data_IF_298452278732
#
_entry.id   IF_298452278732
#
_cell.length_a   1.000
_cell.length_b   1.000
_cell.length_c   1.000
_cell.angle_alpha   90.00
_cell.angle_beta   90.00
_cell.angle_gamma   90.00
#
_symmetry.space_group_name_H-M   'P 1'
#
loop_
_entity.id
_entity.type
_entity.pdbx_description
1 polymer ?
#
# COMPACT_ATOMS: atom_id res chain seq x y z
N UNK A 1 -9.60 27.40 4.86
CA UNK A 1 -10.66 26.95 4.80
C UNK A 1 -11.16 27.01 6.55
N UNK A 2 -12.46 27.71 6.89
CA UNK A 2 -12.71 27.02 8.16
C UNK A 2 -12.84 26.12 8.68
N UNK A 3 -12.60 25.95 9.73
CA UNK A 3 -12.66 24.93 10.73
C UNK A 3 -14.08 24.26 10.58
N UNK A 4 -15.07 24.78 10.79
CA UNK A 4 -16.40 23.98 10.63
C UNK A 4 -16.50 23.47 9.47
N UNK A 5 -15.83 23.81 8.27
CA UNK A 5 -16.24 23.29 6.78
C UNK A 5 -15.16 22.01 6.89
N UNK A 6 -13.62 22.04 7.25
CA UNK A 6 -13.00 20.94 7.40
C UNK A 6 -13.47 19.75 8.12
N UNK A 7 -14.20 20.04 9.26
CA UNK A 7 -15.15 19.26 10.39
C UNK A 7 -16.05 18.81 9.47
N UNK A 8 -16.85 19.13 8.75
CA UNK A 8 -17.92 19.01 7.57
C UNK A 8 -18.05 18.00 6.42
N UNK A 9 -16.62 18.26 5.74
CA UNK A 9 -15.69 17.59 4.77
C UNK A 9 -15.01 15.83 5.24
N UNK A 10 -14.67 15.74 6.85
CA UNK A 10 -14.47 14.70 7.50
C UNK A 10 -15.70 14.15 7.88
N UNK A 11 -16.81 14.35 7.88
CA UNK A 11 -17.74 13.66 9.02
C UNK A 11 -18.57 13.45 7.39
N UNK A 12 -18.39 13.89 6.16
CA UNK A 12 -19.01 13.76 4.87
C UNK A 12 -18.03 12.53 4.59
N UNK A 13 -16.91 12.00 4.62
CA UNK A 13 -15.75 10.91 4.24
C UNK A 13 -16.06 9.79 5.35
N UNK A 14 -16.69 10.45 6.06
CA UNK A 14 -16.38 9.00 7.42
C UNK A 14 -17.89 8.06 7.36
N UNK A 15 -18.56 9.35 6.71
CA UNK A 15 -19.72 8.64 6.43
C UNK A 15 -19.86 7.90 4.78
N UNK A 16 -19.07 8.45 3.80
CA UNK A 16 -18.48 7.52 2.55
C UNK A 16 -18.12 6.49 2.82
N UNK A 17 -17.69 6.21 3.90
CA UNK A 17 -16.23 5.42 4.26
C UNK A 17 -17.08 4.33 5.11
N UNK A 18 -18.62 4.49 5.29
CA UNK A 18 -19.36 3.09 6.60
C UNK A 18 -18.74 3.64 8.00
N UNK A 19 -18.22 4.91 8.31
CA UNK A 19 -17.65 4.90 9.61
C UNK A 19 -18.97 5.25 10.84
N UNK A 20 -19.48 4.79 11.73
CA UNK A 20 -20.11 5.52 12.72
C UNK A 20 -20.04 6.97 12.85
N UNK A 21 -21.18 8.19 12.95
CA UNK A 21 -21.31 9.13 13.35
C UNK A 21 -20.23 9.93 14.72
N UNK A 22 -20.69 8.67 15.51
CA UNK A 22 -20.08 9.58 16.90
C UNK A 22 -19.18 7.96 17.55
N UNK A 23 -18.82 7.60 15.92
CA UNK A 23 -17.58 6.52 16.44
C UNK A 23 -15.87 6.82 16.86
N UNK A 24 -15.33 6.75 17.64
CA UNK A 24 -14.24 6.67 17.76
C UNK A 24 -12.82 7.44 16.52
N UNK A 25 -12.90 6.55 15.32
CA UNK A 25 -12.50 6.68 13.72
C UNK A 25 -12.95 8.22 13.67
N UNK A 26 -14.40 8.40 13.61
CA UNK A 26 -14.69 9.59 12.69
C UNK A 26 -14.40 10.62 13.94
N UNK A 27 -14.49 10.48 15.00
CA UNK A 27 -13.82 11.68 16.56
C UNK A 27 -12.45 11.42 15.36
N UNK A 28 -11.60 10.83 15.43
CA UNK A 28 -10.12 11.22 15.33
C UNK A 28 -10.10 11.95 14.18
N UNK A 29 -10.56 11.23 12.93
CA UNK A 29 -10.69 12.00 11.41
C UNK A 29 -11.26 13.61 11.84
N UNK A 30 -11.91 13.79 12.39
CA UNK A 30 -12.48 15.26 12.30
C UNK A 30 -11.24 15.77 13.23
N UNK A 31 -10.56 15.58 14.45
CA UNK A 31 -9.84 16.10 14.61
C UNK A 31 -8.67 16.77 14.02
N UNK A 32 -8.03 15.47 13.42
CA UNK A 32 -7.34 16.08 12.67
C UNK A 32 -7.63 16.75 11.67
N UNK A 33 -8.43 17.22 11.09
CA UNK A 33 -9.25 17.58 9.87
C UNK A 33 -8.92 19.19 10.38
N UNK A 34 -8.87 19.57 11.40
CA UNK A 34 -8.82 21.13 12.07
C UNK A 34 -7.04 20.98 12.49
N UNK A 35 -6.52 19.91 12.68
CA UNK A 35 -5.25 20.26 13.67
C UNK A 35 -4.12 21.35 12.88
N UNK A 36 -4.27 21.19 12.09
CA UNK A 36 -3.69 22.01 10.78
C UNK A 36 -3.17 23.54 11.40
N UNK A 37 -4.12 23.76 11.35
CA UNK A 37 -4.76 25.33 12.06
C UNK A 37 -3.89 25.81 12.99
N UNK A 38 -4.06 24.64 14.48
CA UNK A 38 -3.30 25.02 15.26
C UNK A 38 -2.00 25.01 15.39
N UNK A 39 -1.34 24.36 14.29
CA UNK A 39 0.06 24.64 14.28
C UNK A 39 0.72 26.03 14.33
N UNK A 40 0.54 26.58 13.99
CA UNK A 40 0.93 28.18 13.70
C UNK A 40 1.66 28.11 12.48
N UNK A 41 1.54 27.24 11.47
CA UNK A 41 2.75 26.88 10.48
C UNK A 41 2.12 27.89 9.24
N UNK A 42 1.75 28.76 9.13
CA UNK A 42 1.78 30.20 8.19
C UNK A 42 2.53 31.16 7.43
N UNK A 43 2.02 30.91 5.97
CA UNK A 43 0.89 30.48 5.50
C UNK A 43 0.81 28.62 5.03
N UNK A 44 0.19 28.28 5.41
CA UNK A 44 0.34 26.67 4.84
C UNK A 44 -0.41 26.16 3.57
N UNK A 45 -0.67 27.56 2.76
CA UNK A 45 -1.72 27.04 1.48
C UNK A 45 -0.56 26.94 0.13
N UNK A 46 0.72 27.17 0.26
CA UNK A 46 1.62 26.70 -0.63
C UNK A 46 2.60 26.05 -0.76
N UNK A 47 2.93 24.78 -1.90
CA UNK A 47 3.49 23.99 -1.97
C UNK A 47 2.79 22.41 -0.87
N UNK A 48 1.90 22.79 -0.54
CA UNK A 48 1.09 21.24 0.27
C UNK A 48 0.99 20.08 -0.23
N UNK A 49 1.41 19.93 -1.53
CA UNK A 49 1.39 18.58 -2.52
C UNK A 49 2.24 17.72 -1.53
N UNK A 50 3.53 18.15 -0.83
CA UNK A 50 4.13 17.30 -0.06
C UNK A 50 3.82 16.46 1.16
N UNK A 51 3.12 17.97 1.49
CA UNK A 51 2.17 17.57 3.11
C UNK A 51 1.39 16.64 3.21
N UNK A 52 0.22 17.03 1.95
CA UNK A 52 -0.61 16.01 1.66
C UNK A 52 0.03 14.56 1.49
N UNK A 53 1.17 14.22 0.34
CA UNK A 53 1.59 12.93 0.41
C UNK A 53 2.06 12.15 1.46
N UNK A 54 2.73 13.36 2.60
CA UNK A 54 3.27 12.61 3.37
C UNK A 54 2.31 12.07 4.54
N UNK A 55 1.27 13.18 4.71
CA UNK A 55 0.27 12.58 5.73
C UNK A 55 -0.47 11.53 5.54
N UNK A 56 -1.19 11.26 4.11
CA UNK A 56 -1.14 10.10 2.83
C UNK A 56 -1.04 8.56 3.47
N UNK A 57 1.27 8.97 3.52
CA UNK A 57 1.39 7.58 3.69
C UNK A 57 1.64 7.41 4.90
N UNK A 58 2.28 8.17 6.10
CA UNK A 58 1.85 8.31 7.63
C UNK A 58 0.55 7.82 8.00
N UNK A 59 -0.74 7.99 7.42
CA UNK A 59 -1.77 7.33 7.57
C UNK A 59 -1.88 5.92 7.09
N UNK A 60 -1.56 5.63 6.03
CA UNK A 60 -1.61 4.84 5.25
C UNK A 60 -0.39 3.52 6.42
N UNK A 61 0.65 3.77 6.60
CA UNK A 61 1.59 3.15 7.43
C UNK A 61 0.97 2.57 9.00
N UNK A 62 0.62 3.13 9.43
CA UNK A 62 -0.64 3.28 10.91
C UNK A 62 -1.65 1.90 10.51
N UNK A 63 -2.38 2.25 9.38
CA UNK A 63 -3.43 1.27 8.72
C UNK A 63 -2.93 -0.04 8.85
N UNK A 64 -1.77 -0.03 8.36
CA UNK A 64 -1.00 -1.34 7.82
C UNK A 64 -0.60 -1.82 9.33
N UNK A 65 0.06 -1.29 10.26
CA UNK A 65 0.69 -1.36 11.70
C UNK A 65 -0.61 -1.91 12.57
N UNK A 66 -1.87 -2.00 12.00
CA UNK A 66 -2.85 -1.79 12.80
C UNK A 66 -3.69 -0.98 13.75
N UNK A 67 -2.06 0.59 14.15
CA UNK A 67 -3.03 1.54 14.82
C UNK A 67 -4.37 2.08 13.93
N UNK A 68 -5.16 2.54 14.23
CA UNK A 68 -6.68 2.61 13.76
C UNK A 68 -6.57 4.10 14.37
N UNK A 69 -6.65 4.12 15.16
CA UNK A 69 -6.12 5.99 15.54
C UNK A 69 -5.59 6.68 15.18
N UNK A 70 -4.11 6.46 15.20
CA UNK A 70 -3.27 7.25 14.57
C UNK A 70 -3.20 6.99 13.06
N UNK A 71 -3.83 6.29 12.43
CA UNK A 71 -4.44 5.98 11.04
C UNK A 71 -5.45 7.51 10.80
N UNK A 72 -7.03 7.37 11.39
CA UNK A 72 -7.55 8.28 11.21
C UNK A 72 -7.25 9.79 11.45
N UNK A 73 -6.46 9.76 12.57
CA UNK A 73 -6.09 10.89 12.78
C UNK A 73 -5.33 11.65 11.79
N UNK A 74 -4.15 11.31 11.17
CA UNK A 74 -3.53 11.21 10.18
C UNK A 74 -3.98 11.45 8.61
N UNK A 75 -5.45 10.72 8.45
CA UNK A 75 -5.93 11.03 7.22
C UNK A 75 -6.62 12.29 7.46
N UNK A 76 -7.13 12.45 8.75
CA UNK A 76 -7.59 13.93 8.81
C UNK A 76 -6.92 15.28 8.56
N UNK A 77 -5.86 14.84 8.93
CA UNK A 77 -4.46 15.66 8.17
C UNK A 77 -4.40 16.38 6.82
N UNK A 78 -4.57 14.63 6.19
CA UNK A 78 -4.20 15.16 4.95
C UNK A 78 -5.76 15.82 4.10
N UNK A 79 -6.68 15.36 4.73
CA UNK A 79 -7.96 15.96 3.81
C UNK A 79 -8.12 17.36 4.43
N UNK A 80 -7.37 18.02 5.32
CA UNK A 80 -7.51 19.50 5.75
C UNK A 80 -6.35 20.23 4.70
N UNK A 81 -5.32 19.49 4.31
CA UNK A 81 -4.34 20.04 3.34
C UNK A 81 -5.24 19.79 2.04
N UNK A 82 -5.89 19.10 1.40
CA UNK A 82 -6.49 18.89 0.23
C UNK A 82 -7.61 19.71 0.07
N UNK A 83 -8.15 20.21 1.55
CA UNK A 83 -9.70 21.12 1.60
C UNK A 83 -8.95 22.62 0.95
N UNK A 84 -7.64 22.55 1.60
CA UNK A 84 -7.07 24.18 1.47
C UNK A 84 -6.73 24.46 0.08
N UNK A 85 -5.96 22.90 -0.43
CA UNK A 85 -5.47 23.05 -1.75
C UNK A 85 -6.41 23.97 -3.38
N UNK A 86 -7.69 22.92 -2.83
CA UNK A 86 -8.79 23.49 -3.48
C UNK A 86 -9.74 24.82 -3.08
N UNK A 87 -9.53 25.27 -1.97
CA UNK A 87 -9.97 26.61 -1.88
C UNK A 87 -8.98 27.64 -3.08
N UNK A 88 -10.41 28.58 -3.37
CA UNK A 88 -9.12 29.39 -4.51
C UNK A 88 -8.51 30.52 -3.59
N UNK A 89 -9.06 31.24 -2.37
CA UNK A 89 -8.57 32.63 -2.50
C UNK A 89 -7.24 32.03 -1.12
N UNK A 90 -6.58 33.04 -0.94
CA UNK A 90 -5.45 32.70 0.05
C UNK A 90 -6.22 33.44 1.29
N UNK A 91 -5.71 33.21 2.55
CA UNK A 91 -6.20 33.68 4.09
C UNK A 91 -5.64 35.61 4.18
N UNK A 92 -4.98 35.70 2.87
CA UNK A 92 -4.38 36.79 2.82
C UNK A 92 -5.12 38.33 2.34
N UNK A 93 -6.07 37.70 1.36
CA UNK A 93 -6.91 38.50 0.19
C UNK A 93 -8.55 38.72 1.14
N UNK A 94 -8.43 39.96 0.51
CA UNK A 94 -10.00 40.45 1.83
C UNK A 94 -10.99 39.86 1.35
N UNK A 95 -11.20 39.33 -0.06
CA UNK A 95 -12.55 38.00 0.12
C UNK A 95 -12.23 36.77 0.78
N UNK A 96 -11.23 36.38 1.23
CA UNK A 96 -11.08 35.11 2.16
C UNK A 96 -12.24 34.72 2.57
N UNK A 97 -12.60 35.74 3.71
CA UNK A 97 -13.52 35.43 4.30
C UNK A 97 -14.85 34.84 3.77
N UNK A 98 -15.27 35.90 3.25
CA UNK A 98 -16.10 36.00 2.85
C UNK A 98 -16.80 34.68 1.26
N UNK A 99 -15.93 34.20 1.19
CA UNK A 99 -15.85 33.22 -0.04
C UNK A 99 -15.63 31.69 1.21
N UNK A 100 -15.02 31.83 1.79
CA UNK A 100 -14.79 30.35 3.15
C UNK A 100 -16.90 30.29 3.41
N UNK A 101 -16.97 31.55 3.98
CA UNK A 101 -18.61 31.61 4.43
C UNK A 101 -19.38 31.24 3.47
N UNK A 102 -19.22 30.98 1.93
CA UNK A 102 -19.62 30.88 1.18
C UNK A 102 -19.93 29.21 1.07
N UNK A 103 -18.51 28.70 0.59
CA UNK A 103 -18.20 27.41 0.85
C UNK A 103 -19.03 26.52 2.37
N UNK A 104 -18.63 27.40 3.73
CA UNK A 104 -19.87 26.48 4.47
C UNK A 104 -21.09 25.91 4.14
N UNK A 105 -21.74 27.20 3.86
CA UNK A 105 -23.21 27.08 3.42
C UNK A 105 -23.34 25.99 1.85
N UNK A 106 -22.47 25.68 1.25
CA UNK A 106 -22.89 25.13 0.17
C UNK A 106 -22.86 23.68 -0.03
N UNK A 107 -23.71 22.91 -0.60
CA UNK A 107 -24.53 21.43 -0.53
C UNK A 107 -23.41 20.53 -1.31
N UNK A 108 -23.64 19.33 -0.84
CA UNK A 108 -22.76 17.93 -1.13
C UNK A 108 -23.93 17.66 -2.73
N UNK A 109 -22.99 18.05 -3.63
CA UNK A 109 -23.38 17.20 -5.46
C UNK A 109 -22.70 16.08 -5.86
N UNK A 110 -23.28 15.77 -7.21
CA UNK A 110 -22.02 15.21 -7.95
C UNK A 110 -21.45 16.44 -8.85
N UNK A 111 -20.26 16.41 -9.19
CA UNK A 111 -19.32 17.42 -10.11
C UNK A 111 -19.88 17.69 -11.06
N UNK A 112 -20.90 16.97 -11.65
CA UNK A 112 -21.81 17.39 -12.87
C UNK A 112 -22.57 17.86 -12.66
N UNK A 113 -23.47 17.99 -11.92
CA UNK A 113 -24.29 18.89 -11.64
C UNK A 113 -24.17 19.90 -10.85
N UNK A 114 -22.75 20.11 -10.18
CA UNK A 114 -22.45 21.19 -10.18
C UNK A 114 -22.18 22.23 -11.18
N UNK A 115 -21.06 21.41 -12.50
CA UNK A 115 -20.64 22.18 -13.76
C UNK A 115 -21.49 22.33 -14.73
N UNK A 116 -22.30 22.13 -15.17
CA UNK A 116 -23.71 22.24 -16.01
C UNK A 116 -24.28 23.20 -16.08
N UNK A 117 -24.33 24.05 -14.78
CA UNK A 117 -25.34 25.51 -15.04
C UNK A 117 -23.61 25.97 -15.70
N UNK A 118 -23.01 26.19 -15.84
CA UNK A 118 -21.65 26.53 -16.28
C UNK A 118 -20.80 26.39 -17.11
N UNK A 119 -20.93 25.50 -17.76
CA UNK A 119 -20.25 24.90 -18.52
C UNK A 119 -20.28 25.52 -20.11
N UNK A 120 -21.24 25.73 -20.28
CA UNK A 120 -21.37 26.72 -21.75
C UNK A 120 -21.03 28.02 -21.53
N UNK A 121 -20.47 28.21 -20.46
CA UNK A 121 -19.89 29.61 -20.03
C UNK A 121 -18.26 29.32 -19.81
N UNK A 122 -18.21 28.00 -19.57
CA UNK A 122 -16.45 28.48 -19.23
C UNK A 122 -15.66 27.66 -21.10
N UNK A 123 -14.41 28.78 -21.14
CA UNK A 123 -13.50 28.32 -22.10
C UNK A 123 -13.07 27.13 -22.28
N UNK A 124 -12.88 26.42 -23.74
CA UNK A 124 -12.99 24.85 -23.84
C UNK A 124 -12.11 24.18 -23.48
N UNK A 125 -11.32 24.95 -23.39
CA UNK A 125 -9.52 24.06 -22.35
C UNK A 125 -10.19 24.05 -20.73
N UNK A 126 -10.66 25.01 -20.48
CA UNK A 126 -11.07 24.94 -18.93
C UNK A 126 -12.53 23.78 -18.73
N UNK A 127 -12.88 23.39 -19.92
CA UNK A 127 -14.15 22.75 -20.21
C UNK A 127 -13.60 21.69 -20.28
N UNK A 128 -12.59 21.46 -20.95
CA UNK A 128 -11.87 19.75 -21.19
C UNK A 128 -11.32 19.29 -19.77
N UNK A 129 -10.58 20.55 -18.99
CA UNK A 129 -9.48 19.66 -18.18
C UNK A 129 -10.75 19.67 -16.84
N UNK A 130 -11.88 20.55 -16.92
CA UNK A 130 -13.18 19.91 -15.51
C UNK A 130 -13.72 18.34 -16.21
N UNK A 131 -13.66 17.67 -17.57
CA UNK A 131 -14.39 16.98 -17.69
C UNK A 131 -13.55 15.46 -17.62
N UNK A 132 -12.14 15.47 -17.75
CA UNK A 132 -11.34 15.01 -17.51
C UNK A 132 -10.75 15.20 -16.04
N UNK A 133 -11.10 15.80 -14.84
CA UNK A 133 -10.85 15.87 -13.91
C UNK A 133 -12.46 14.67 -13.19
N UNK A 134 -13.22 15.17 -13.61
CA UNK A 134 -14.96 14.12 -13.63
C UNK A 134 -14.17 12.90 -13.70
N UNK A 135 -13.78 12.41 -15.05
CA UNK A 135 -13.39 10.99 -15.20
C UNK A 135 -12.40 10.32 -14.43
N UNK A 136 -11.14 10.84 -14.09
CA UNK A 136 -9.88 10.90 -13.21
C UNK A 136 -11.23 10.35 -11.96
N UNK A 137 -11.55 11.71 -10.87
CA UNK A 137 -12.56 11.63 -10.12
C UNK A 137 -13.90 9.87 -9.87
N UNK A 138 -14.13 9.59 -11.01
CA UNK A 138 -15.17 8.66 -11.15
C UNK A 138 -14.93 7.27 -11.03
N UNK A 139 -13.35 7.37 -11.28
CA UNK A 139 -12.69 5.53 -11.61
C UNK A 139 -12.61 5.36 -9.60
N UNK A 140 -12.52 4.38 -9.05
CA UNK A 140 -12.02 3.66 -8.08
C UNK A 140 -10.23 3.65 -7.90
N UNK A 141 -9.74 4.32 -7.03
CA UNK A 141 -8.27 4.41 -6.90
C UNK A 141 -7.87 3.32 -6.54
N UNK A 142 -6.63 2.78 -7.18
CA UNK A 142 -5.90 1.48 -7.12
C UNK A 142 -4.44 1.71 -6.83
N UNK A 143 -4.09 1.52 -5.88
CA UNK A 143 -2.94 1.37 -4.90
C UNK A 143 -2.86 3.08 -4.69
N UNK A 144 -1.09 2.65 -4.08
CA UNK A 144 -0.66 3.99 -3.58
C UNK A 144 -0.34 5.42 -4.78
N UNK A 145 0.16 4.87 -6.12
CA UNK A 145 0.53 5.80 -7.16
C UNK A 145 -1.13 6.55 -7.59
N UNK A 146 -1.64 5.69 -7.95
CA UNK A 146 -3.13 6.66 -8.18
C UNK A 146 -3.77 7.27 -6.81
N UNK A 147 -3.37 6.65 -5.61
CA UNK A 147 -3.92 7.86 -4.70
C UNK A 147 -3.06 9.28 -4.00
N UNK A 148 -1.50 8.80 -4.68
CA UNK A 148 -0.59 10.32 -4.81
C UNK A 148 -1.20 11.44 -5.81
N UNK A 149 -1.34 10.42 -7.49
CA UNK A 149 -1.93 11.22 -8.19
C UNK A 149 -2.60 11.72 -7.98
N UNK A 150 -4.20 11.28 -7.16
CA UNK A 150 -5.18 11.96 -7.22
C UNK A 150 -4.32 13.53 -6.15
N UNK A 151 -3.81 13.06 -5.01
CA UNK A 151 -3.40 14.39 -4.11
C UNK A 151 -2.38 15.23 -4.91
N UNK A 152 -2.09 14.93 -6.16
CA UNK A 152 -1.62 15.67 -6.64
C UNK A 152 -2.17 16.26 -7.86
N UNK A 153 -3.64 16.28 -8.30
CA UNK A 153 -4.51 16.94 -8.95
C UNK A 153 -4.68 18.37 -8.79
N UNK A 154 -5.06 19.21 -9.96
CA UNK A 154 -4.67 20.71 -9.47
C UNK A 154 -5.81 21.31 -10.13
N UNK A 155 -6.50 22.04 -9.82
CA UNK A 155 -7.17 23.08 -10.75
C UNK A 155 -7.11 23.11 -12.73
N UNK A 156 -8.07 23.10 -13.33
CA UNK A 156 -7.89 23.19 -14.56
C UNK A 156 -7.68 25.12 -15.18
N UNK A 157 -6.95 24.93 -15.53
CA UNK A 157 -6.12 26.30 -16.05
C UNK A 157 -5.81 26.56 -17.32
N UNK A 158 -6.38 27.79 -18.26
CA UNK A 158 -6.13 28.46 -19.47
C UNK A 158 -5.43 29.27 -19.11
N UNK A 159 -4.11 29.73 -19.68
CA UNK A 159 -3.45 30.08 -19.77
C UNK A 159 -3.03 30.60 -17.80
N UNK A 160 -3.04 31.63 -17.62
CA UNK A 160 -3.59 32.33 -16.36
C UNK A 160 -4.90 32.34 -15.66
N UNK A 161 -5.74 31.60 -16.57
CA UNK A 161 -7.13 32.00 -16.10
C UNK A 161 -7.29 30.60 -15.46
N UNK A 162 -7.96 30.57 -14.18
CA UNK A 162 -8.89 29.53 -13.64
C UNK A 162 -9.99 29.99 -13.10
N UNK A 163 -10.79 28.96 -13.27
CA UNK A 163 -12.49 28.87 -12.62
C UNK A 163 -13.00 28.60 -11.54
N UNK A 164 -13.13 28.86 -10.89
CA UNK A 164 -13.70 28.57 -9.11
C UNK A 164 -14.89 29.62 -8.71
N UNK A 165 -15.83 28.47 -7.93
CA UNK A 165 -16.59 29.45 -7.59
C UNK A 165 -16.66 27.78 -5.95
N UNK A 166 -17.46 28.74 -4.88
CA UNK A 166 -17.53 28.37 -3.25
C UNK A 166 -18.32 26.66 -3.76
N UNK A 167 -19.07 26.63 -4.62
CA UNK A 167 -20.29 25.51 -4.38
C UNK A 167 -18.96 24.27 -5.36
N UNK A 168 -18.05 24.73 -6.20
CA UNK A 168 -17.35 23.87 -7.00
C UNK A 168 -16.10 23.53 -6.50
N UNK A 169 -14.87 24.65 -5.56
CA UNK A 169 -14.26 24.48 -4.64
C UNK A 169 -14.38 23.12 -3.52
N UNK A 170 -15.50 23.08 -2.86
CA UNK A 170 -15.87 22.79 -1.57
C UNK A 170 -16.56 21.33 -2.61
N UNK A 171 -17.42 21.12 -3.76
CA UNK A 171 -17.62 19.47 -4.16
C UNK A 171 -15.74 18.78 -4.51
N UNK A 172 -15.11 19.37 -5.25
CA UNK A 172 -13.66 18.80 -5.57
C UNK A 172 -13.42 18.50 -4.56
N UNK A 173 -13.43 19.63 -3.51
CA UNK A 173 -12.58 19.01 -2.27
C UNK A 173 -12.84 17.98 -1.22
N UNK A 174 -14.16 17.54 -2.01
CA UNK A 174 -14.75 16.12 -0.99
C UNK A 174 -14.48 15.12 -1.85
N UNK A 175 -14.73 15.31 -3.54
CA UNK A 175 -14.45 14.37 -4.01
C UNK A 175 -13.15 13.53 -4.00
N UNK A 176 -12.33 14.62 -4.06
CA UNK A 176 -10.64 14.19 -4.00
C UNK A 176 -10.46 13.49 -2.83
N UNK A 177 -10.57 14.57 -1.84
CA UNK A 177 -10.90 13.72 -0.71
C UNK A 177 -11.27 12.31 -0.21
N UNK A 178 -12.49 12.14 -0.46
CA UNK A 178 -13.32 10.99 -0.71
C UNK A 178 -12.44 9.96 -1.10
N UNK A 179 -12.27 10.13 -2.71
CA UNK A 179 -11.07 9.08 -3.12
C UNK A 179 -9.86 8.48 -2.86
N UNK A 180 -9.26 9.55 -2.30
CA UNK A 180 -7.59 9.17 -1.61
C UNK A 180 -8.39 8.38 -0.24
N UNK A 181 -9.69 9.05 1.04
CA UNK A 181 -9.63 7.95 1.94
C UNK A 181 -9.99 6.67 1.80
N UNK A 182 -10.78 6.22 0.56
CA UNK A 182 -11.36 5.28 -0.21
C UNK A 182 -9.72 4.25 -0.14
N UNK A 183 -9.39 4.84 -0.92
CA UNK A 183 -7.73 3.83 -1.21
C UNK A 183 -6.88 4.09 -0.11
N UNK A 184 -6.76 4.98 0.88
CA UNK A 184 -6.05 4.71 1.97
C UNK A 184 -6.41 3.81 2.98
N UNK A 185 -8.24 3.85 3.29
CA UNK A 185 -8.93 2.60 3.88
C UNK A 185 -9.02 1.39 2.74
N UNK A 186 -8.88 1.27 1.98
CA UNK A 186 -8.71 0.02 0.87
C UNK A 186 -7.69 -0.80 1.58
N UNK A 187 -7.71 -2.47 2.22
CA UNK A 187 -6.91 -3.22 2.55
C UNK A 187 -6.49 -3.51 0.71
N UNK A 188 -5.98 -2.45 0.04
CA UNK A 188 -5.15 -3.10 -1.50
C UNK A 188 -4.06 -4.12 -0.83
N UNK A 189 -4.64 -5.20 -2.20
CA UNK A 189 -3.82 -6.73 -1.77
C UNK A 189 -2.71 -6.27 -2.40
N UNK A 190 -1.22 -6.44 -1.78
CA UNK A 190 -0.20 -6.00 -1.72
C UNK A 190 -0.18 -7.03 -3.28
N UNK A 191 0.94 -6.04 -4.50
CA UNK A 191 1.33 -6.11 -5.63
C UNK A 191 1.48 -7.46 -5.72
N UNK A 192 0.90 -7.96 -7.03
CA UNK A 192 0.85 -9.16 -7.39
C UNK A 192 2.11 -10.31 -7.15
N UNK A 193 3.17 -9.60 -7.56
CA UNK A 193 4.44 -9.73 -7.55
C UNK A 193 5.24 -9.92 -6.34
N UNK A 194 4.84 -8.85 -5.73
CA UNK A 194 4.95 -9.31 -4.26
C UNK A 194 4.88 -10.69 -3.36
N UNK A 195 2.92 -10.60 -3.85
CA UNK A 195 2.55 -12.19 -3.10
C UNK A 195 2.89 -13.06 -3.60
N UNK A 196 3.58 -13.27 -5.30
CA UNK A 196 4.72 -14.37 -5.56
C UNK A 196 5.56 -14.39 -5.53
N UNK A 197 6.22 -13.32 -4.64
CA UNK A 197 7.62 -13.59 -4.11
C UNK A 197 7.68 -14.02 -2.78
N UNK A 198 6.47 -13.34 -2.13
CA UNK A 198 6.23 -13.96 -0.77
C UNK A 198 5.95 -15.51 -0.26
N UNK A 199 5.10 -16.14 -1.80
CA UNK A 199 4.74 -17.51 -1.75
C UNK A 199 5.83 -18.30 -2.55
N UNK A 200 7.20 -17.90 -2.80
CA UNK A 200 8.32 -18.57 -3.03
C UNK A 200 8.87 -19.02 -1.88
N UNK A 201 9.08 -17.83 -0.71
CA UNK A 201 9.58 -17.85 0.24
C UNK A 201 8.89 -18.80 1.60
N UNK A 202 7.43 -19.69 1.27
CA UNK A 202 6.80 -20.14 1.80
C UNK A 202 7.21 -21.67 1.92
N UNK A 203 7.59 -22.35 3.01
CA UNK A 203 8.12 -23.77 2.72
C UNK A 203 7.53 -24.39 2.07
N UNK A 204 8.43 -25.47 1.43
CA UNK A 204 8.14 -26.61 0.25
C UNK A 204 8.91 -27.62 0.44
N UNK A 205 8.68 -29.02 0.55
CA UNK A 205 8.87 -30.72 0.51
C UNK A 205 9.09 -30.92 -0.48
N UNK A 206 8.47 -30.80 -1.66
CA UNK A 206 8.59 -31.10 -3.34
C UNK A 206 8.92 -30.13 -4.29
N UNK A 207 10.00 -30.57 -5.60
CA UNK A 207 9.47 -29.76 -6.48
C UNK A 207 8.49 -29.85 -7.03
N UNK A 208 7.39 -30.56 -7.02
CA UNK A 208 6.35 -30.20 -7.53
C UNK A 208 4.81 -29.06 -6.86
N UNK A 209 5.28 -29.40 -5.48
CA UNK A 209 5.04 -27.72 -4.58
C UNK A 209 5.34 -26.35 -5.34
N UNK A 210 6.61 -27.13 -5.33
CA UNK A 210 7.38 -25.38 -6.24
C UNK A 210 6.41 -25.25 -7.70
N UNK A 211 6.86 -26.13 -8.45
CA UNK A 211 6.43 -25.99 -10.05
C UNK A 211 5.17 -25.52 -10.04
N UNK A 212 3.93 -25.47 -9.06
CA UNK A 212 2.83 -25.10 -9.10
C UNK A 212 2.37 -23.58 -8.85
N UNK A 213 3.59 -23.02 -8.26
CA UNK A 213 4.32 -21.12 -8.04
C UNK A 213 4.61 -20.41 -8.86
N UNK A 214 3.73 -19.61 -9.55
CA UNK A 214 4.33 -18.68 -10.44
C UNK A 214 5.17 -17.92 -9.52
N UNK A 215 6.79 -17.53 -10.32
CA UNK A 215 7.58 -16.80 -9.81
C UNK A 215 7.66 -15.64 -10.43
N UNK A 216 7.88 -14.33 -9.88
CA UNK A 216 7.76 -13.05 -10.58
C UNK A 216 8.61 -13.00 -11.74
N UNK A 217 8.37 -11.96 -12.92
CA UNK A 217 9.23 -11.89 -14.17
C UNK A 217 10.76 -11.52 -14.21
N UNK A 218 10.98 -11.10 -13.06
CA UNK A 218 12.64 -10.92 -12.88
C UNK A 218 13.21 -11.89 -12.72
N UNK A 219 12.69 -13.06 -11.52
CA UNK A 219 12.82 -14.58 -10.86
C UNK A 219 12.79 -15.83 -11.54
N UNK A 220 12.17 -15.89 -12.75
CA UNK A 220 12.17 -16.23 -14.16
C UNK A 220 13.18 -17.59 -13.81
N UNK A 221 14.34 -16.79 -14.59
CA UNK A 221 15.23 -17.84 -15.07
C UNK A 221 15.89 -18.71 -13.83
N UNK A 222 16.41 -17.83 -12.64
CA UNK A 222 16.52 -18.44 -11.47
C UNK A 222 15.96 -19.31 -10.76
N UNK A 223 14.45 -19.09 -10.88
CA UNK A 223 14.00 -20.21 -10.23
C UNK A 223 13.85 -21.74 -10.99
N UNK A 224 13.62 -21.27 -12.64
CA UNK A 224 13.98 -22.63 -13.44
C UNK A 224 15.15 -23.18 -13.39
N UNK A 225 15.82 -22.55 -13.08
CA UNK A 225 16.94 -23.12 -13.09
C UNK A 225 17.27 -24.45 -11.60
N UNK A 226 16.66 -23.30 -10.83
CA UNK A 226 16.64 -24.04 -9.01
C UNK A 226 15.47 -25.50 -9.38
N UNK A 227 14.74 -25.05 -9.93
CA UNK A 227 13.25 -26.39 -10.06
C UNK A 227 13.99 -27.24 -10.73
N UNK A 228 14.75 -27.33 -11.49
CA UNK A 228 15.76 -28.19 -12.49
C UNK A 228 17.06 -28.85 -11.65
N UNK A 229 17.22 -28.14 -10.90
CA UNK A 229 18.40 -28.73 -9.43
C UNK A 229 17.97 -29.47 -8.69
N UNK A 230 16.89 -28.62 -8.38
CA UNK A 230 15.45 -29.91 -6.97
C UNK A 230 15.49 -31.40 -7.90
N UNK A 231 14.61 -31.15 -9.09
CA UNK A 231 13.97 -32.17 -9.15
C UNK A 231 15.15 -34.21 -9.58
N UNK A 232 16.30 -33.02 -9.88
CA UNK A 232 17.66 -34.02 -10.65
C UNK A 232 17.87 -34.47 -8.96
N UNK A 233 18.37 -34.08 -7.76
CA UNK A 233 18.03 -34.38 -6.51
C UNK A 233 17.55 -35.22 -6.27
N UNK A 234 15.93 -34.97 -6.17
CA UNK A 234 15.03 -36.03 -5.73
C UNK A 234 14.88 -36.95 -6.43
N UNK A 235 15.43 -37.12 -7.85
CA UNK A 235 15.38 -37.99 -8.79
C UNK A 235 16.11 -39.34 -8.12
N UNK A 236 17.68 -38.20 -7.88
CA UNK A 236 18.96 -38.90 -7.07
C UNK A 236 18.40 -39.74 -5.79
N UNK A 237 17.82 -38.81 -5.11
CA UNK A 237 17.37 -39.80 -3.81
C UNK A 237 16.40 -40.95 -4.16
N UNK A 238 15.16 -40.73 -4.77
CA UNK A 238 14.26 -41.96 -4.89
C UNK A 238 15.21 -43.05 -5.44
N UNK A 239 16.47 -43.01 -6.27
CA UNK A 239 17.14 -43.86 -7.13
C UNK A 239 18.07 -44.60 -5.52
N UNK A 240 18.54 -44.08 -4.75
CA UNK A 240 19.45 -43.99 -3.59
C UNK A 240 18.73 -44.87 -2.80
N UNK A 241 16.93 -44.00 -2.40
CA UNK A 241 16.28 -45.33 -1.18
C UNK A 241 16.12 -46.47 -2.10
N UNK A 242 15.40 -46.49 -3.46
CA UNK A 242 15.16 -48.27 -3.83
C UNK A 242 16.78 -48.69 -4.11
N UNK A 243 17.32 -48.59 -4.18
CA UNK A 243 18.66 -49.48 -3.81
C UNK A 243 18.67 -49.68 -2.54
N UNK A 244 18.67 -49.15 -1.75
CA UNK A 244 18.84 -49.39 0.12
C UNK A 244 17.45 -50.07 0.20
N UNK A 245 16.58 -50.11 -0.19
CA UNK A 245 15.48 -51.05 -0.05
C UNK A 245 15.36 -52.25 -0.75
N UNK A 246 15.95 -52.45 -1.81
CA UNK A 246 16.12 -53.59 -2.55
C UNK A 246 17.02 -54.89 -1.66
N UNK A 247 18.20 -53.75 -1.31
CA UNK A 247 19.24 -54.46 -0.41
C UNK A 247 18.53 -54.46 1.05
N UNK A 248 17.66 -54.54 1.83
CA UNK A 248 17.02 -54.75 2.71
C UNK A 248 16.77 -56.20 2.88
N UNK A 249 16.83 -56.98 2.12
CA UNK A 249 16.04 -57.95 1.73
C UNK A 249 17.15 -59.33 1.54
N UNK A 250 18.89 -59.05 1.30
CA UNK A 250 19.81 -59.87 0.93
C UNK A 250 20.91 -59.50 1.98
N UNK A 251 21.08 -61.04 3.13
CA UNK A 251 22.01 -61.26 3.85
C UNK A 251 22.92 -61.92 3.30
N UNK A 252 24.19 -61.93 3.37
CA UNK A 252 24.82 -60.76 4.54
C UNK A 252 26.18 -60.07 3.55
N UNK A 253 25.14 -58.92 3.03
CA UNK A 253 25.61 -58.13 2.16
C UNK A 253 26.43 -56.66 2.89
N UNK A 254 27.69 -56.56 2.53
CA UNK A 254 28.58 -55.84 3.31
C UNK A 254 27.64 -54.41 4.03
N UNK A 255 28.25 -54.08 5.33
CA UNK A 255 27.66 -53.03 6.07
C UNK A 255 28.25 -51.69 5.73
N UNK A 256 29.84 -52.11 4.92
CA UNK A 256 30.38 -50.81 3.99
C UNK A 256 29.62 -50.19 3.00
N UNK A 257 28.38 -51.26 2.54
CA UNK A 257 27.36 -50.70 1.12
C UNK A 257 26.75 -49.81 1.71
N UNK A 258 26.08 -50.57 2.97
CA UNK A 258 24.71 -49.39 3.42
C UNK A 258 25.40 -47.88 4.22
N UNK A 259 26.21 -48.28 4.24
CA UNK A 259 27.18 -46.88 5.15
C UNK A 259 26.72 -45.61 4.29
N UNK A 260 27.91 -46.52 2.80
CA UNK A 260 27.96 -46.09 1.27
C UNK A 260 26.71 -44.84 1.00
N UNK A 261 25.82 -45.71 0.70
CA UNK A 261 24.29 -45.65 0.58
C UNK A 261 23.68 -44.63 1.45
N UNK A 262 23.79 -44.64 3.34
CA UNK A 262 23.01 -43.44 3.77
C UNK A 262 24.03 -42.68 3.85
N UNK A 263 25.22 -42.33 3.59
CA UNK A 263 25.99 -41.46 3.14
C UNK A 263 25.39 -40.27 2.01
N UNK A 264 25.57 -41.26 0.91
CA UNK A 264 25.25 -40.66 -0.29
C UNK A 264 23.37 -39.91 -0.04
N UNK A 265 22.61 -40.47 0.30
CA UNK A 265 21.41 -39.95 1.23
C UNK A 265 21.26 -38.37 1.52
N UNK A 266 22.38 -38.81 2.76
CA UNK A 266 22.91 -37.63 3.81
C UNK A 266 23.66 -36.23 2.92
N UNK A 267 24.21 -36.75 1.95
CA UNK A 267 24.90 -35.77 0.78
C UNK A 267 23.57 -35.15 -0.08
N UNK A 268 23.05 -36.28 -0.41
CA UNK A 268 21.64 -35.40 -1.36
C UNK A 268 20.69 -34.23 -0.59
N UNK A 269 20.12 -34.88 0.53
CA UNK A 269 19.00 -34.21 1.37
C UNK A 269 20.30 -32.92 1.82
N UNK A 270 21.29 -32.68 2.41
CA UNK A 270 22.14 -31.83 2.59
C UNK A 270 22.31 -30.79 0.79
N UNK A 271 22.76 -31.36 -0.39
CA UNK A 271 22.65 -30.65 -1.48
C UNK A 271 21.30 -30.02 -1.65
N UNK A 272 19.96 -30.93 -1.09
CA UNK A 272 19.01 -29.71 -1.46
C UNK A 272 19.04 -28.91 -0.57
N UNK A 273 19.28 -28.56 0.81
CA UNK A 273 19.23 -27.96 1.69
C UNK A 273 20.10 -26.84 1.35
N UNK A 274 21.09 -26.84 0.79
CA UNK A 274 21.49 -25.71 0.33
C UNK A 274 21.47 -24.72 -0.84
N UNK A 275 20.52 -25.92 -1.82
CA UNK A 275 19.79 -25.09 -3.20
C UNK A 275 18.47 -23.76 -2.69
N UNK A 276 17.88 -24.53 -1.08
CA UNK A 276 16.99 -23.86 -0.65
C UNK A 276 17.11 -22.42 0.04
N UNK A 277 18.31 -23.23 0.93
CA UNK A 277 19.29 -21.59 1.17
C UNK A 277 19.31 -20.95 0.51
N UNK A 278 20.18 -20.59 -0.56
CA UNK A 278 20.49 -20.38 -1.42
C UNK A 278 19.52 -19.39 -2.44
N UNK A 279 18.41 -20.21 -2.71
CA UNK A 279 17.30 -19.51 -3.59
C UNK A 279 16.69 -18.70 -2.47
N UNK A 280 16.22 -18.78 -1.10
CA UNK A 280 16.19 -17.99 0.04
C UNK A 280 16.60 -16.57 0.16
N UNK A 281 18.09 -16.72 -0.19
CA UNK A 281 18.88 -15.94 -0.53
C UNK A 281 18.75 -14.95 -0.84
N UNK A 282 18.71 -15.18 -2.31
CA UNK A 282 18.66 -14.38 -4.14
C UNK A 282 17.26 -13.76 -3.72
N UNK A 283 16.13 -14.67 -3.29
CA UNK A 283 14.46 -14.12 -2.93
C UNK A 283 14.40 -12.77 -1.63
N UNK A 284 15.28 -12.64 -0.82
CA UNK A 284 15.27 -11.95 -0.03
C UNK A 284 16.41 -10.73 -0.89
N UNK A 285 17.47 -10.70 -1.42
CA UNK A 285 17.98 -9.77 -2.09
C UNK A 285 17.03 -9.17 -3.21
N UNK A 286 16.15 -10.26 -3.49
CA UNK A 286 15.37 -9.18 -4.55
C UNK A 286 14.02 -8.45 -3.96
N UNK A 287 13.61 -8.86 -2.76
CA UNK A 287 12.90 -8.34 -1.99
C UNK A 287 13.33 -6.95 -1.12
N UNK A 288 14.61 -7.14 -1.27
CA UNK A 288 15.42 -5.82 -0.79
C UNK A 288 15.81 -5.09 -1.58
N UNK A 289 16.12 -5.32 -3.14
CA UNK A 289 16.18 -4.28 -4.11
C UNK A 289 14.71 -4.05 -4.69
N UNK A 290 13.45 -4.99 -4.46
CA UNK A 290 11.93 -4.35 -4.69
C UNK A 290 11.79 -3.43 -3.61
N UNK A 291 11.99 -3.55 -1.84
CA UNK A 291 11.93 -2.18 -1.41
C UNK A 291 12.61 -1.17 -1.28
N UNK A 292 14.05 -1.30 -2.02
CA UNK A 292 14.57 0.05 -2.15
C UNK A 292 14.00 0.71 -3.71
N UNK A 293 13.37 -0.58 -4.57
CA UNK A 293 12.87 0.37 -5.94
C UNK A 293 11.79 1.22 -5.59
N UNK A 294 10.80 0.34 -4.72
CA UNK A 294 9.30 0.76 -4.50
C UNK A 294 9.90 2.00 -3.42
N UNK A 295 10.99 2.23 -2.29
CA UNK A 295 11.05 3.61 -1.70
C UNK A 295 12.14 4.43 -2.26
N UNK A 296 12.71 3.75 -3.67
CA UNK A 296 13.09 5.10 -4.42
C UNK A 296 12.18 5.77 -5.43
N UNK A 297 11.51 4.45 -5.99
CA UNK A 297 10.44 5.07 -7.32
C UNK A 297 8.96 5.72 -6.73
N UNK A 298 8.67 5.74 -5.58
CA UNK A 298 7.81 6.87 -4.00
C UNK A 298 8.44 7.84 -3.50
N UNK A 299 9.94 7.56 -3.04
CA UNK A 299 10.35 8.94 -1.99
C UNK A 299 11.42 9.36 -2.92
N UNK A 300 12.07 9.07 -4.18
CA UNK A 300 13.21 9.16 -4.80
C UNK A 300 13.12 11.05 -5.59
N UNK A 301 11.83 11.27 -5.77
CA UNK A 301 11.42 12.54 -6.48
C UNK A 301 11.60 13.60 -5.37
N UNK A 302 10.72 13.72 -4.59
CA UNK A 302 10.60 14.57 -3.55
C UNK A 302 11.16 14.18 -2.29
N UNK A 303 12.38 15.34 -2.05
CA UNK A 303 13.40 15.15 -0.75
C UNK A 303 13.12 15.33 0.32
N UNK A 304 13.82 14.57 0.85
CA UNK A 304 13.74 14.67 2.55
C UNK A 304 12.90 13.74 3.28
N UNK A 305 13.51 13.01 4.14
CA UNK A 305 14.89 11.97 5.14
C UNK A 305 14.61 11.02 5.97
N UNK A 306 14.78 9.49 5.93
CA UNK A 306 15.66 9.34 7.22
C UNK A 306 15.38 7.85 7.36
N UNK A 307 16.24 7.17 7.58
CA UNK A 307 16.93 5.64 7.76
C UNK A 307 15.97 5.47 9.00
N UNK A 308 15.33 5.95 9.48
CA UNK A 308 14.51 5.53 10.79
C UNK A 308 13.43 4.58 10.36
N UNK A 309 12.59 5.10 9.56
CA UNK A 309 11.78 4.27 9.19
C UNK A 309 11.09 2.95 8.17
N UNK A 310 12.60 2.88 7.22
CA UNK A 310 13.11 1.30 6.90
C UNK A 310 13.17 0.33 7.98
N UNK A 311 13.97 1.11 9.25
CA UNK A 311 13.90 0.40 10.64
C UNK A 311 12.08 -0.24 11.01
N UNK A 312 11.43 0.39 10.84
CA UNK A 312 10.04 0.10 11.45
C UNK A 312 9.29 -1.05 10.34
N UNK A 313 9.44 -0.70 9.21
CA UNK A 313 9.17 -2.11 7.85
C UNK A 313 9.75 -3.37 7.97
N UNK A 314 11.14 -3.39 8.34
CA UNK A 314 11.45 -4.72 8.82
C UNK A 314 11.20 -5.06 10.03
N UNK A 315 10.73 -4.30 11.07
CA UNK A 315 10.91 -4.67 12.12
C UNK A 315 8.83 -5.48 12.05
N UNK A 316 8.03 -4.91 11.12
CA UNK A 316 7.10 -5.31 11.15
C UNK A 316 6.86 -6.44 9.98
N UNK A 317 7.89 -6.99 8.91
CA UNK A 317 8.31 -7.58 8.28
C UNK A 317 8.39 -8.92 9.34
N UNK A 318 9.49 -8.75 10.20
CA UNK A 318 9.54 -9.49 11.45
C UNK A 318 8.18 -10.01 12.17
N UNK A 319 7.49 -8.90 12.75
CA UNK A 319 6.20 -9.38 13.47
C UNK A 319 5.21 -10.00 12.48
N UNK A 320 4.74 -9.58 11.47
CA UNK A 320 4.44 -10.38 10.37
C UNK A 320 5.05 -11.98 9.89
N UNK A 321 5.97 -11.94 10.31
CA UNK A 321 6.66 -13.42 10.27
C UNK A 321 6.29 -14.23 11.59
N UNK A 322 6.19 -13.09 13.07
CA UNK A 322 5.61 -13.53 14.01
C UNK A 322 4.00 -14.36 14.01
N UNK A 323 3.34 -13.49 13.37
CA UNK A 323 1.97 -13.81 13.14
C UNK A 323 1.97 -15.20 12.48
N UNK A 324 2.61 -14.72 10.98
CA UNK A 324 2.55 -16.47 10.26
C UNK A 324 2.94 -17.52 11.23
N UNK A 325 4.33 -17.39 12.00
CA UNK A 325 4.51 -18.47 13.02
C UNK A 325 3.26 -19.00 13.96
N UNK A 326 2.40 -18.00 14.33
CA UNK A 326 1.29 -18.14 14.99
C UNK A 326 0.24 -19.17 14.35
N UNK A 327 0.10 -19.01 12.97
CA UNK A 327 -0.73 -19.60 12.61
C UNK A 327 -0.32 -21.15 11.93
N UNK A 328 1.06 -21.22 12.37
CA UNK A 328 1.83 -23.03 12.03
C UNK A 328 0.65 -23.83 12.59
N UNK A 329 1.07 -25.07 12.55
CA UNK A 329 -0.26 -26.20 12.93
C UNK A 329 0.11 -26.51 14.38
N UNK A 330 1.37 -26.32 15.00
CA UNK A 330 1.22 -26.58 16.43
C UNK A 330 0.90 -25.39 17.31
N UNK A 331 -0.39 -25.03 17.59
CA UNK A 331 -0.59 -23.96 18.26
C UNK A 331 -2.25 -24.47 18.99
N UNK A 332 -2.52 -25.97 18.38
CA UNK A 332 -3.49 -26.93 18.88
C UNK A 332 -2.35 -28.13 19.64
N UNK A 333 -2.01 -27.42 21.15
CA UNK A 333 -1.83 -28.32 22.36
C UNK A 333 -1.92 -27.27 23.91
N UNK A 334 -2.73 -27.08 24.27
CA UNK A 334 -2.99 -26.75 25.21
C UNK A 334 -5.01 -26.87 26.47
N UNK A 335 -4.94 -27.79 26.27
CA UNK A 335 -5.86 -28.50 27.09
C UNK A 335 -6.20 -28.10 28.64
N UNK A 336 -6.59 -27.45 29.54
CA UNK A 336 -6.26 -27.24 30.77
C UNK A 336 -7.10 -28.41 31.67
N UNK A 337 -6.53 -28.47 32.46
CA UNK A 337 -6.82 -29.53 33.31
C UNK A 337 -8.48 -30.00 33.78
#
# INVERSE_FOLDING_TARGET
>A
MKPSTHLRLASLVAEGLGLPPGGVETALLRDGSIKPDEWRDFPHHHGVTYKIQRWILTSRRYRISGDMNRHFYCLGIALHYIADQWTMFSGSEKEHDAWEAKIDRCTLKSLGEVLEPIRKSLPPDIQEGYDHLILILSATPQGKLQTLAYAALSRPKAGRLTYSSPELDFNIAYAVSSQIARSVCSLTAPPEDLVKTLSMLAPWNTSEELMNRAPPKDLKNVYRHLLSEVREKEKQLRSAWESLKRRRGSFPHSLSTKLRTGWSILQIKWSIWRLKRTFSSQIKRYLSRYAREVDWYYWGRTGVATLGEARILVQEAKDWKTFMDRLGPDSSQSTPP
#
